data_IF_920087796098
#
_entry.id   IF_920087796098
#
_cell.length_a   1.000
_cell.length_b   1.000
_cell.length_c   1.000
_cell.angle_alpha   90.00
_cell.angle_beta   90.00
_cell.angle_gamma   90.00
#
_symmetry.space_group_name_H-M   'P 1'
#
loop_
_entity.id
_entity.type
_entity.pdbx_description
1 polymer ?
#
# COMPACT_ATOMS: atom_id res chain seq x y z
N UNK A 1 7.09 10.87 -2.96
CA UNK A 1 7.53 10.66 -1.34
C UNK A 1 8.95 10.76 -0.96
N UNK A 2 9.74 11.70 -0.37
CA UNK A 2 10.68 11.77 0.46
C UNK A 2 11.38 10.49 0.81
N UNK A 3 12.65 10.07 0.57
CA UNK A 3 12.90 8.74 1.61
C UNK A 3 13.43 9.14 2.60
N UNK A 4 13.37 7.98 3.56
CA UNK A 4 14.20 7.77 4.59
C UNK A 4 12.83 8.52 5.61
N UNK A 5 11.19 9.03 5.15
CA UNK A 5 10.38 9.07 6.14
C UNK A 5 10.35 8.50 6.92
N UNK A 6 10.22 7.23 7.45
CA UNK A 6 10.54 6.16 8.55
C UNK A 6 11.29 6.80 9.68
N UNK A 7 12.56 7.59 9.62
CA UNK A 7 13.19 8.78 10.57
C UNK A 7 12.30 9.60 11.36
N UNK A 8 11.50 9.90 10.41
CA UNK A 8 9.88 10.77 12.02
C UNK A 8 9.47 10.24 12.80
N UNK A 9 9.66 9.58 13.22
CA UNK A 9 9.53 8.84 14.16
C UNK A 9 8.20 9.40 15.02
N UNK A 10 8.12 10.52 15.41
CA UNK A 10 7.23 11.35 15.76
C UNK A 10 6.40 12.44 14.94
N UNK A 11 6.33 11.61 13.74
CA UNK A 11 5.08 12.22 12.71
C UNK A 11 3.97 11.53 13.47
N UNK A 12 3.16 13.05 13.11
CA UNK A 12 1.71 13.04 13.86
C UNK A 12 1.08 12.63 12.66
N UNK A 13 1.01 13.53 11.63
CA UNK A 13 0.13 13.63 10.24
C UNK A 13 0.37 13.11 9.18
N UNK A 14 0.18 12.15 8.08
CA UNK A 14 0.40 11.96 7.06
C UNK A 14 -0.35 11.26 6.49
N UNK A 15 -1.07 12.41 5.52
CA UNK A 15 -2.75 12.22 4.75
C UNK A 15 -2.23 11.43 3.89
N UNK A 16 -1.48 11.25 2.85
CA UNK A 16 -1.14 9.97 1.64
C UNK A 16 0.26 9.51 1.64
N UNK A 17 0.23 8.33 1.60
CA UNK A 17 1.23 7.38 1.74
C UNK A 17 1.11 6.24 0.27
N UNK A 18 2.29 6.21 -0.88
CA UNK A 18 2.35 5.97 -1.76
C UNK A 18 3.06 4.13 -1.77
N UNK A 19 2.21 3.17 -1.79
CA UNK A 19 3.04 1.96 -1.73
C UNK A 19 3.96 1.51 -2.03
N UNK A 20 5.15 0.89 -2.05
CA UNK A 20 6.01 0.36 -2.90
C UNK A 20 6.93 -0.31 -2.23
N UNK A 21 7.43 -1.43 -3.30
CA UNK A 21 7.98 -2.60 -2.00
C UNK A 21 9.10 -2.02 -1.63
N UNK A 22 9.98 -1.56 -1.60
CA UNK A 22 11.30 -0.88 -0.84
C UNK A 22 10.47 0.28 0.34
N UNK A 23 9.43 1.01 0.35
CA UNK A 23 9.12 1.74 0.96
C UNK A 23 7.71 1.75 2.14
N UNK A 24 7.19 0.68 1.90
CA UNK A 24 6.36 0.17 2.68
C UNK A 24 6.81 -0.26 4.12
N UNK A 25 8.14 -0.48 4.33
CA UNK A 25 8.77 -1.14 5.58
C UNK A 25 8.93 0.52 6.45
N UNK A 26 9.29 1.72 5.71
CA UNK A 26 9.15 2.66 6.15
C UNK A 26 8.14 2.94 7.29
N UNK A 27 6.72 2.63 7.12
CA UNK A 27 5.37 2.72 7.86
C UNK A 27 5.77 1.85 9.05
N UNK A 28 6.46 0.72 9.50
CA UNK A 28 6.49 0.53 10.78
C UNK A 28 7.17 1.60 11.70
N UNK A 29 7.93 2.13 11.36
CA UNK A 29 8.31 3.47 12.40
C UNK A 29 7.70 4.21 12.64
N UNK A 30 6.64 4.55 11.84
CA UNK A 30 5.90 5.94 11.93
C UNK A 30 4.44 5.60 12.81
N UNK A 31 4.53 5.23 14.15
CA UNK A 31 4.00 5.15 15.19
C UNK A 31 3.55 5.92 15.83
N UNK A 32 3.44 7.32 15.83
CA UNK A 32 2.66 8.11 16.32
C UNK A 32 1.34 8.77 15.18
N UNK A 33 1.35 7.95 14.17
CA UNK A 33 0.36 9.14 13.01
C UNK A 33 -1.16 8.90 13.78
N UNK A 34 -1.86 10.09 13.45
CA UNK A 34 -3.28 10.14 13.96
C UNK A 34 -4.16 10.55 12.79
N UNK A 35 -5.33 10.76 12.82
CA UNK A 35 -6.24 10.88 11.56
C UNK A 35 -6.26 10.22 10.73
N UNK A 36 -6.48 10.66 9.23
CA UNK A 36 -6.25 9.67 8.44
C UNK A 36 -5.41 9.40 7.63
N UNK A 37 -5.19 8.22 7.15
CA UNK A 37 -4.06 7.91 6.30
C UNK A 37 -4.69 7.29 5.36
N UNK A 38 -4.45 7.58 4.00
CA UNK A 38 -4.68 6.98 2.64
C UNK A 38 -3.76 6.67 2.26
N UNK A 39 -3.88 4.95 2.05
CA UNK A 39 -2.44 4.28 1.20
C UNK A 39 -3.05 3.92 -0.27
N UNK A 40 -2.08 4.31 -1.05
CA UNK A 40 -2.17 4.24 -2.41
C UNK A 40 -1.41 3.35 -3.20
N UNK A 41 -2.01 2.53 -3.99
CA UNK A 41 -1.08 1.32 -4.36
C UNK A 41 0.45 2.01 -5.80
N UNK A 42 1.54 1.99 -5.58
CA UNK A 42 2.16 1.98 -7.30
C UNK A 42 2.29 0.43 -7.38
N UNK A 43 1.91 0.51 -9.12
CA UNK A 43 2.08 -0.54 -10.39
C UNK A 43 3.15 -1.46 -9.42
N UNK A 44 4.26 -1.58 -8.98
CA UNK A 44 5.14 -2.45 -8.52
C UNK A 44 4.25 -3.70 -7.54
N UNK A 45 4.68 -5.16 -7.36
CA UNK A 45 3.58 -6.38 -6.88
C UNK A 45 4.85 -5.63 -5.80
N UNK A 46 3.82 -5.41 -4.82
CA UNK A 46 3.90 -5.77 -3.00
C UNK A 46 4.12 -7.49 -2.79
N UNK A 47 5.37 -7.89 -2.20
CA UNK A 47 4.65 -9.19 -1.50
C UNK A 47 4.25 -9.31 -0.55
N UNK A 48 3.33 -9.66 -0.07
CA UNK A 48 2.83 -10.58 1.16
C UNK A 48 3.03 -10.26 2.33
N UNK A 49 4.96 -10.90 2.71
CA UNK A 49 5.01 -10.60 3.76
C UNK A 49 5.70 -9.25 4.35
N UNK A 50 5.68 -8.45 2.78
CA UNK A 50 6.23 -7.15 3.04
C UNK A 50 4.86 -6.21 4.51
N UNK A 51 4.04 -6.96 3.11
CA UNK A 51 2.77 -6.16 3.75
C UNK A 51 2.01 -6.65 5.17
N UNK A 52 2.62 -7.97 5.53
CA UNK A 52 2.12 -8.42 6.38
C UNK A 52 3.20 -8.05 7.67
N UNK A 53 4.25 -7.15 7.43
CA UNK A 53 4.92 -6.66 8.38
C UNK A 53 4.78 -5.51 8.84
N UNK A 54 4.27 -4.83 8.34
CA UNK A 54 4.55 -3.22 8.44
C UNK A 54 2.86 -2.97 9.06
N UNK A 55 2.27 -3.73 9.69
CA UNK A 55 0.86 -4.34 10.19
C UNK A 55 0.51 -2.84 10.93
N UNK A 56 -0.39 -2.83 9.97
CA UNK A 56 -1.17 -1.23 10.67
C UNK A 56 -1.93 -1.30 11.48
N UNK A 57 -2.10 -2.21 12.09
CA UNK A 57 -3.10 -2.62 13.40
C UNK A 57 -2.97 -1.94 14.69
N UNK A 58 -1.55 -2.26 14.74
CA UNK A 58 -0.82 -1.85 15.75
C UNK A 58 -0.55 0.17 15.81
N UNK A 59 -0.98 0.83 14.77
CA UNK A 59 -1.12 2.24 14.47
C UNK A 59 -2.55 2.69 15.31
N UNK A 60 -2.90 2.46 16.24
CA UNK A 60 -4.13 2.62 17.63
C UNK A 60 -4.47 4.33 17.61
N UNK A 61 -3.56 4.73 17.08
CA UNK A 61 -3.89 6.28 16.76
C UNK A 61 -4.71 7.03 15.88
N UNK A 62 -4.65 6.15 14.95
CA UNK A 62 -5.26 6.41 13.80
C UNK A 62 -7.28 6.04 13.86
N UNK A 63 -7.37 7.26 13.15
CA UNK A 63 -8.85 7.39 13.71
C UNK A 63 -9.52 6.61 11.65
N UNK A 64 -8.97 6.50 11.23
CA UNK A 64 -9.12 5.59 9.80
C UNK A 64 -8.39 5.38 8.76
N UNK A 65 -8.31 4.54 7.98
CA UNK A 65 -6.99 4.20 7.46
C UNK A 65 -8.31 3.79 5.96
N UNK A 66 -7.59 4.21 4.71
CA UNK A 66 -8.18 4.89 2.75
C UNK A 66 -7.33 3.74 2.94
N UNK A 67 -7.77 2.70 2.12
CA UNK A 67 -7.18 2.06 0.80
C UNK A 67 -7.28 2.43 -0.43
N UNK A 68 -6.64 3.14 -1.46
CA UNK A 68 -6.92 3.02 -2.74
C UNK A 68 -6.32 2.49 -3.45
N UNK A 69 -6.83 1.29 -3.81
CA UNK A 69 -5.95 -0.06 -5.29
C UNK A 69 -7.30 -0.04 -6.44
N UNK A 70 -6.53 0.74 -7.02
CA UNK A 70 -7.52 0.68 -8.85
C UNK A 70 -7.39 -1.05 -8.88
N UNK A 71 -8.28 -1.52 -9.45
CA UNK A 71 -8.64 -2.89 -9.76
C UNK A 71 -8.22 -3.32 -10.79
N UNK A 72 -6.93 -3.51 -11.22
CA UNK A 72 -6.43 -4.56 -12.39
C UNK A 72 -7.16 -5.79 -11.79
N UNK A 73 -9.27 -5.74 -12.60
CA UNK A 73 -9.18 -6.60 -12.91
C UNK A 73 -9.00 -7.57 -13.82
N UNK A 74 -8.40 -8.43 -13.33
CA UNK A 74 -7.85 -9.56 -14.63
C UNK A 74 -8.59 -9.23 -16.00
N UNK A 75 -7.59 -9.14 -16.58
CA UNK A 75 -7.64 -9.37 -18.35
C UNK A 75 -6.99 -10.15 -18.38
N UNK A 76 -7.69 -11.69 -17.82
CA UNK A 76 -7.68 -12.65 -18.15
C UNK A 76 -7.58 -12.54 -19.63
N UNK A 77 -6.14 -13.03 -20.29
CA UNK A 77 -5.87 -13.20 -21.18
C UNK A 77 -6.88 -13.88 -21.56
N UNK A 78 -8.24 -14.36 -22.32
CA UNK A 78 -8.73 -14.93 -23.30
C UNK A 78 -7.45 -15.38 -24.15
N UNK A 79 -6.59 -15.60 -23.86
CA UNK A 79 -5.95 -16.52 -25.16
C UNK A 79 -7.54 -16.81 -25.65
N UNK A 80 -8.08 -15.84 -26.80
CA UNK A 80 -8.88 -16.80 -27.51
C UNK A 80 -8.98 -17.97 -27.56
N UNK A 81 -9.52 -18.52 -27.39
CA UNK A 81 -10.04 -19.88 -27.67
C UNK A 81 -10.09 -19.90 -29.54
N UNK A 82 -8.69 -19.83 -30.04
CA UNK A 82 -8.43 -19.64 -31.51
C UNK A 82 -9.33 -20.08 -32.30
N UNK A 83 -10.72 -19.11 -32.46
CA UNK A 83 -11.72 -19.77 -33.33
C UNK A 83 -11.98 -21.27 -33.49
N UNK A 84 -12.85 -21.62 -33.20
CA UNK A 84 -14.23 -22.67 -33.41
C UNK A 84 -14.53 -22.21 -34.34
N UNK A 85 -13.95 -21.59 -35.80
CA UNK A 85 -14.33 -21.65 -37.12
C UNK A 85 -12.88 -20.84 -37.73
N UNK A 86 -11.92 -22.37 -38.70
CA UNK A 86 -12.28 -22.64 -39.82
C UNK A 86 -11.52 -23.99 -39.55
#
# INVERSE_FOLDING_TARGET
MPPQLGRLMNLQSLTNFVVSRERIRELEFLLHLRGTLCLSRSENMIDVEDARRVNLKFKGRLDSLVLKWSDSSYVREMESDVLYML
#
